data_IF_136243772914
#
_entry.id   IF_136243772914
#
_cell.length_a   1.000
_cell.length_b   1.000
_cell.length_c   1.000
_cell.angle_alpha   90.00
_cell.angle_beta   90.00
_cell.angle_gamma   90.00
#
_symmetry.space_group_name_H-M   'P 1'
#
loop_
_entity.id
_entity.type
_entity.pdbx_description
1 polymer ?
#
# COMPACT_ATOMS: atom_id res chain seq x y z
N UNK A 1 -0.13 3.46 26.92
CA UNK A 1 -1.79 3.52 26.61
C UNK A 1 -1.35 3.05 24.52
N UNK A 2 -2.90 3.04 24.74
CA UNK A 2 -3.01 2.79 23.47
C UNK A 2 -3.39 4.08 22.79
N UNK A 3 -3.17 4.32 21.44
CA UNK A 3 -3.42 4.67 20.00
C UNK A 3 -4.74 4.87 20.18
N UNK A 4 -5.44 5.85 19.81
CA UNK A 4 -6.42 6.25 19.10
C UNK A 4 -6.68 6.32 17.32
N UNK A 5 -5.52 6.65 17.49
CA UNK A 5 -5.53 7.00 15.87
C UNK A 5 -5.79 6.20 15.15
N UNK A 6 -6.58 6.53 13.99
CA UNK A 6 -7.22 5.10 12.92
C UNK A 6 -6.29 4.66 12.09
N UNK A 7 -6.70 3.61 11.95
CA UNK A 7 -5.87 2.22 11.01
C UNK A 7 -6.25 1.73 9.84
N UNK A 8 -5.87 1.87 8.97
CA UNK A 8 -6.73 1.06 7.59
C UNK A 8 -5.89 -0.42 7.61
N UNK A 9 -7.11 -1.43 7.02
CA UNK A 9 -6.64 -2.93 7.10
C UNK A 9 -6.87 -3.41 5.70
N UNK A 10 -6.00 -4.38 5.23
CA UNK A 10 -6.54 -4.38 4.18
C UNK A 10 -6.25 -6.41 4.49
N UNK A 11 -7.34 -7.36 4.06
CA UNK A 11 -6.77 -8.72 3.98
C UNK A 11 -7.04 -9.16 2.65
N UNK A 12 -6.13 -10.27 2.24
CA UNK A 12 -6.15 -10.92 0.96
C UNK A 12 -5.61 -12.48 0.82
N UNK A 13 -5.93 -13.56 0.05
CA UNK A 13 -5.57 -14.57 -0.05
C UNK A 13 -5.01 -14.56 -1.08
N UNK A 14 -3.40 -14.85 -0.65
CA UNK A 14 -2.44 -15.16 -1.59
C UNK A 14 -2.19 -16.08 -2.52
N UNK A 15 -2.73 -16.96 -2.46
CA UNK A 15 -3.20 -18.01 -3.29
C UNK A 15 -4.35 -18.17 -4.54
N UNK A 16 -5.16 -16.98 -4.29
CA UNK A 16 -6.08 -16.72 -5.36
C UNK A 16 -5.78 -16.23 -6.84
N UNK A 17 -5.94 -16.59 -7.82
CA UNK A 17 -5.41 -15.78 -9.31
C UNK A 17 -5.83 -14.48 -8.79
N UNK A 18 -4.26 -13.82 -9.68
CA UNK A 18 -4.66 -12.35 -9.44
C UNK A 18 -4.12 -11.62 -10.48
N UNK A 19 -4.47 -11.18 -11.53
CA UNK A 19 -3.83 -10.69 -12.94
C UNK A 19 -3.05 -9.46 -12.59
N UNK A 20 -2.05 -9.75 -12.30
CA UNK A 20 -1.06 -8.58 -11.89
C UNK A 20 -0.85 -7.57 -12.77
N UNK A 21 -0.53 -7.65 -13.73
CA UNK A 21 -0.13 -6.92 -15.35
C UNK A 21 -1.21 -5.95 -15.28
N UNK A 22 -2.04 -6.60 -15.70
CA UNK A 22 -3.27 -5.86 -15.89
C UNK A 22 -3.75 -4.95 -14.59
N UNK A 23 -3.89 -5.19 -13.92
CA UNK A 23 -3.73 -4.41 -12.64
C UNK A 23 -3.15 -3.17 -12.43
N UNK A 24 -1.86 -3.53 -12.26
CA UNK A 24 -0.48 -2.42 -12.34
C UNK A 24 -0.79 -1.79 -13.82
N UNK A 25 -1.24 -2.26 -14.57
CA UNK A 25 -0.99 -1.31 -15.95
C UNK A 25 -2.50 -0.15 -15.84
N UNK A 26 -3.40 -0.54 -14.97
CA UNK A 26 -4.87 -0.49 -14.93
C UNK A 26 -5.01 1.02 -14.07
N UNK A 27 -4.05 0.82 -12.81
CA UNK A 27 -4.57 0.97 -11.50
C UNK A 27 -3.47 1.81 -10.77
N UNK A 28 -1.85 1.34 -11.57
CA UNK A 28 -0.79 1.87 -10.95
C UNK A 28 0.00 3.02 -11.10
N UNK A 29 0.56 3.62 -10.43
CA UNK A 29 1.24 4.94 -11.20
C UNK A 29 2.57 4.63 -11.78
N UNK A 30 3.40 5.39 -12.94
CA UNK A 30 4.35 4.89 -13.88
C UNK A 30 5.53 4.86 -13.07
N UNK A 31 5.87 5.41 -11.57
CA UNK A 31 6.93 5.30 -10.89
C UNK A 31 6.56 4.18 -10.07
N UNK A 32 5.52 3.45 -9.85
CA UNK A 32 5.27 2.49 -9.41
C UNK A 32 5.49 1.12 -10.41
N UNK A 33 5.00 1.32 -11.93
CA UNK A 33 4.97 0.40 -13.05
C UNK A 33 6.85 0.41 -13.44
N UNK A 34 7.38 1.12 -13.39
CA UNK A 34 8.95 1.20 -13.60
C UNK A 34 9.66 0.51 -12.49
N UNK A 35 9.04 0.59 -11.48
CA UNK A 35 9.77 -0.45 -10.65
C UNK A 35 9.05 -1.64 -10.43
N UNK A 36 8.29 -1.80 -10.76
CA UNK A 36 7.96 -3.42 -10.49
C UNK A 36 7.74 -4.21 -11.70
N UNK A 37 8.50 -3.73 -12.78
CA UNK A 37 8.34 -4.05 -14.38
C UNK A 37 9.85 -4.61 -14.54
N UNK A 38 10.86 -4.60 -13.28
CA UNK A 38 12.05 -4.73 -13.46
C UNK A 38 12.46 -6.08 -12.53
N UNK A 39 11.15 -6.65 -12.20
CA UNK A 39 11.59 -7.91 -10.79
C UNK A 39 11.33 -9.48 -11.82
N UNK A 40 12.04 -10.50 -11.21
CA UNK A 40 11.59 -11.69 -11.50
C UNK A 40 9.87 -11.95 -11.38
N UNK A 41 9.66 -12.73 -12.58
CA UNK A 41 8.35 -13.31 -12.68
C UNK A 41 7.14 -13.44 -11.38
N UNK A 42 8.05 -13.96 -10.40
CA UNK A 42 7.42 -14.50 -9.09
C UNK A 42 7.56 -13.42 -8.04
N UNK A 43 8.95 -12.53 -7.92
CA UNK A 43 9.08 -11.10 -6.94
C UNK A 43 7.95 -10.27 -7.48
N UNK A 44 7.60 -10.24 -9.17
CA UNK A 44 6.57 -9.36 -9.87
C UNK A 44 5.10 -9.17 -8.97
N UNK A 45 4.69 -10.53 -9.22
CA UNK A 45 3.22 -10.87 -8.72
C UNK A 45 3.18 -10.82 -7.28
N UNK A 46 4.11 -11.20 -6.55
CA UNK A 46 3.87 -10.74 -5.07
C UNK A 46 4.12 -9.34 -4.44
N UNK A 47 4.97 -8.60 -5.42
CA UNK A 47 5.20 -7.28 -5.16
C UNK A 47 4.10 -6.18 -5.35
N UNK A 48 3.23 -6.57 -6.75
CA UNK A 48 2.36 -5.98 -7.09
C UNK A 48 0.71 -6.48 -5.97
N UNK A 49 0.77 -7.61 -5.39
CA UNK A 49 -0.27 -7.79 -4.36
C UNK A 49 -0.03 -6.94 -3.38
N UNK A 50 1.37 -7.31 -2.72
CA UNK A 50 1.47 -6.19 -1.55
C UNK A 50 1.39 -4.49 -1.65
N UNK A 51 1.62 -4.07 -2.98
CA UNK A 51 1.07 -3.10 -3.37
C UNK A 51 -0.35 -2.53 -3.43
N UNK A 52 -1.02 -3.52 -4.04
CA UNK A 52 -2.70 -3.94 -3.78
C UNK A 52 -3.32 -3.64 -2.56
N UNK A 53 -2.63 -4.54 -1.55
CA UNK A 53 -2.82 -4.21 -0.43
C UNK A 53 -2.83 -3.03 1.05
N UNK A 54 -1.77 -2.57 0.09
CA UNK A 54 -1.46 -1.39 0.66
C UNK A 54 -2.19 -0.17 0.31
N UNK A 55 -2.64 0.04 -1.11
CA UNK A 55 -3.52 0.97 -1.41
C UNK A 55 -4.60 0.68 -0.99
N UNK A 56 -5.28 -0.21 -0.79
CA UNK A 56 -7.03 -0.92 -0.21
C UNK A 56 -6.86 -0.41 1.44
N UNK A 57 -5.43 -0.63 2.05
CA UNK A 57 -5.48 -0.23 3.46
C UNK A 57 -5.64 1.48 3.78
N UNK A 58 -4.50 1.81 2.77
CA UNK A 58 -4.39 3.32 2.42
C UNK A 58 -6.03 3.94 2.09
N UNK A 59 -6.61 3.43 1.18
CA UNK A 59 -8.15 3.70 0.97
C UNK A 59 -9.07 3.54 1.81
N UNK A 60 -8.95 2.81 2.79
CA UNK A 60 -10.15 2.89 3.92
C UNK A 60 -9.44 3.45 5.09
N UNK A 61 -8.11 4.10 5.28
CA UNK A 61 -7.66 4.70 6.19
C UNK A 61 -8.61 6.02 6.25
N UNK A 62 -8.23 6.14 5.37
CA UNK A 62 -8.58 7.52 4.66
C UNK A 62 -10.27 7.98 3.95
N UNK A 63 -11.08 6.97 3.95
CA UNK A 63 -12.37 6.55 3.41
C UNK A 63 -12.63 7.23 1.97
N UNK A 64 -12.00 7.00 1.31
CA UNK A 64 -12.09 7.11 0.43
C UNK A 64 -12.45 6.10 -0.72
N UNK A 65 -12.16 5.76 -2.00
CA UNK A 65 -12.90 4.74 -3.23
C UNK A 65 -12.63 4.40 -3.75
N UNK A 66 -12.17 3.39 -3.81
CA UNK A 66 -11.40 1.90 -4.83
C UNK A 66 -11.08 2.81 -6.53
N UNK A 67 -12.69 3.32 -6.87
CA UNK A 67 -12.88 3.61 -8.41
C UNK A 67 -11.41 5.22 -8.76
N UNK A 68 -11.83 6.00 -7.60
CA UNK A 68 -11.10 7.79 -7.01
C UNK A 68 -9.64 7.72 -6.96
N UNK A 69 -9.50 6.46 -5.79
CA UNK A 69 -7.96 7.01 -5.48
C UNK A 69 -7.08 5.64 -5.45
N UNK A 70 -7.36 4.53 -5.94
CA UNK A 70 -6.46 3.69 -6.32
C UNK A 70 -4.78 4.01 -7.18
N UNK A 71 -5.29 4.94 -8.17
CA UNK A 71 -4.33 5.00 -8.85
C UNK A 71 -3.34 6.42 -8.04
N UNK A 72 -4.02 7.21 -7.47
CA UNK A 72 -3.39 8.12 -6.41
C UNK A 72 -2.79 7.56 -5.37
N UNK A 73 -2.60 6.64 -4.92
CA UNK A 73 -1.76 6.33 -3.93
C UNK A 73 -0.91 5.50 -4.68
N UNK A 74 0.22 6.35 -3.68
CA UNK A 74 1.34 5.72 -4.76
C UNK A 74 2.65 5.12 -3.65
N UNK A 75 2.81 3.77 -3.33
CA UNK A 75 3.88 2.91 -2.59
C UNK A 75 5.04 3.07 -2.86
N UNK A 76 5.79 3.51 -2.03
CA UNK A 76 7.13 3.37 -2.21
C UNK A 76 8.01 2.72 -2.30
N UNK A 77 8.86 2.57 -2.69
CA UNK A 77 10.40 1.49 -3.35
C UNK A 77 10.53 0.81 -2.03
N UNK A 78 10.36 0.78 -0.93
CA UNK A 78 10.54 0.25 -0.39
C UNK A 78 9.80 -0.50 0.72
N UNK A 79 8.32 -0.38 -0.02
CA UNK A 79 6.65 -0.65 0.56
C UNK A 79 6.28 -0.59 1.99
N UNK A 80 7.47 0.92 2.96
CA UNK A 80 7.20 1.15 4.03
C UNK A 80 6.20 2.08 4.32
N UNK A 81 5.79 2.64 2.87
CA UNK A 81 4.95 4.15 3.14
C UNK A 81 4.29 4.21 1.68
N UNK A 82 3.08 4.94 1.70
CA UNK A 82 2.63 5.18 0.96
C UNK A 82 2.00 6.99 0.84
N UNK A 83 1.88 6.94 -0.12
CA UNK A 83 1.19 8.61 -0.37
C UNK A 83 0.08 9.14 -1.37
N UNK A 84 -0.73 9.67 -1.22
CA UNK A 84 -1.88 10.04 -2.21
C UNK A 84 -1.03 11.38 -2.72
N UNK A 85 -1.14 11.35 -3.97
CA UNK A 85 -0.73 12.34 -5.29
C UNK A 85 -1.30 13.39 -4.96
N UNK A 86 -3.02 13.19 -5.27
CA UNK A 86 -3.80 14.37 -5.48
C UNK A 86 -4.05 15.45 -3.37
N UNK A 87 -4.07 14.41 -2.74
CA UNK A 87 -4.46 15.00 -1.00
C UNK A 87 -3.26 15.37 -0.26
N UNK A 88 -1.97 15.12 -0.95
CA UNK A 88 -0.81 15.61 -0.09
C UNK A 88 -0.83 14.35 1.19
N UNK A 89 -1.19 13.49 1.08
CA UNK A 89 -1.77 12.63 2.03
C UNK A 89 -0.44 11.55 2.77
N UNK A 90 0.39 11.24 3.49
CA UNK A 90 0.76 9.86 3.31
C UNK A 90 0.55 9.24 4.80
N UNK A 91 1.24 7.71 4.85
CA UNK A 91 1.34 7.06 5.72
C UNK A 91 1.93 5.78 5.64
N UNK A 92 2.75 6.03 6.88
CA UNK A 92 2.99 4.56 7.04
C UNK A 92 2.57 2.76 6.91
N UNK A 93 3.35 1.95 6.61
CA UNK A 93 2.58 0.56 6.02
C UNK A 93 3.50 -0.67 6.15
N UNK A 94 2.41 -1.47 7.02
CA UNK A 94 3.19 -2.83 6.92
C UNK A 94 2.48 -4.14 6.46
N UNK A 95 3.16 -4.60 5.54
CA UNK A 95 3.02 -5.64 5.45
C UNK A 95 2.95 -7.12 5.92
N UNK A 96 2.63 -8.25 6.51
CA UNK A 96 2.44 -9.53 6.96
C UNK A 96 1.83 -10.38 5.91
N UNK A 97 2.31 -11.93 6.07
CA UNK A 97 1.77 -13.12 5.83
C UNK A 97 1.69 -13.82 6.69
N UNK A 98 0.02 -14.53 7.08
CA UNK A 98 0.08 -15.38 8.25
C UNK A 98 -0.64 -16.66 6.95
N UNK A 99 -0.08 -17.52 7.04
CA UNK A 99 -0.70 -18.55 6.27
C UNK A 99 -0.73 -18.51 5.23
N UNK A 100 -2.20 -18.54 4.16
CA UNK A 100 -2.23 -18.18 3.27
C UNK A 100 -2.80 -16.78 3.02
N UNK A 101 -2.50 -16.31 3.67
CA UNK A 101 -3.60 -14.33 4.09
C UNK A 101 -2.11 -13.74 4.09
N UNK A 102 -2.44 -12.70 3.18
CA UNK A 102 -1.72 -11.05 2.96
C UNK A 102 -2.20 -10.43 3.98
N UNK A 103 -1.78 -9.49 4.73
CA UNK A 103 -2.28 -8.19 5.74
C UNK A 103 -1.68 -7.12 5.32
N UNK A 104 -2.09 -5.97 5.01
CA UNK A 104 -1.41 -4.47 5.25
C UNK A 104 -2.31 -3.47 6.14
N UNK A 105 -1.27 -3.24 7.07
CA UNK A 105 -1.76 -1.75 7.82
C UNK A 105 -0.95 -1.10 7.61
N UNK A 106 -1.78 0.35 7.39
CA UNK A 106 -1.32 1.49 7.63
C UNK A 106 -1.96 2.41 8.54
N UNK A 107 -1.31 3.47 9.07
CA UNK A 107 -1.68 4.61 10.04
C UNK A 107 -0.42 5.88 9.20
N UNK A 108 -1.18 6.79 10.01
CA UNK A 108 -0.87 8.17 9.62
C UNK A 108 1.08 8.24 9.94
N UNK A 109 1.35 8.65 8.90
CA UNK A 109 2.77 9.15 9.25
C UNK A 109 2.83 9.97 10.39
N UNK A 110 3.98 9.72 11.46
CA UNK A 110 4.24 10.74 12.41
C UNK A 110 5.04 12.18 12.50
N UNK A 111 6.01 11.93 11.30
CA UNK A 111 6.69 12.82 10.42
C UNK A 111 5.92 13.62 10.14
N UNK A 112 4.31 13.83 9.79
CA UNK A 112 3.18 14.56 9.80
C UNK A 112 3.02 15.35 11.00
N UNK A 113 3.12 15.27 11.89
CA UNK A 113 3.09 15.90 13.29
C UNK A 113 3.84 16.55 13.36
N UNK A 114 5.05 15.70 14.08
CA UNK A 114 5.87 16.59 14.35
C UNK A 114 7.23 17.35 13.77
N UNK A 115 7.19 16.65 12.26
CA UNK A 115 8.67 17.39 11.63
C UNK A 115 9.87 16.11 11.43
N UNK A 116 9.55 15.63 12.74
CA UNK A 116 10.24 14.33 12.80
C UNK A 116 9.98 12.64 12.59
N UNK A 117 10.98 12.71 11.96
CA UNK A 117 10.50 10.99 11.10
C UNK A 117 10.58 9.98 12.91
N UNK A 118 9.45 9.28 13.06
CA UNK A 118 9.03 8.42 13.91
C UNK A 118 8.68 7.31 13.34
N UNK A 119 9.01 6.37 12.50
CA UNK A 119 8.52 5.28 12.48
C UNK A 119 8.92 3.89 13.18
N UNK A 120 7.35 3.51 13.78
CA UNK A 120 7.60 2.68 14.79
C UNK A 120 7.37 1.33 13.82
N UNK A 121 8.48 0.56 13.78
CA UNK A 121 7.67 -0.78 12.50
C UNK A 121 7.90 -1.79 13.68
#
# INVERSE_FOLDING_TARGET
AWSSAPVGVDLERLNRPFASEALMRRYYALSEQHQLKGLPKQAFHQSVLEHWLIKEAAIKWHRGSLAQDLSHWVVAADGLSASHQGKGLQVDAHCRQLGPWGIAIVSACEQNLTGTRVCLS
#
